data_IF_151003840520
#
_entry.id   IF_151003840520
#
_cell.length_a   1.000
_cell.length_b   1.000
_cell.length_c   1.000
_cell.angle_alpha   90.00
_cell.angle_beta   90.00
_cell.angle_gamma   90.00
#
_symmetry.space_group_name_H-M   'P 1'
#
loop_
_entity.id
_entity.type
_entity.pdbx_description
1 polymer ?
#
# COMPACT_ATOMS: atom_id res chain seq x y z
N UNK A 1 18.20 14.57 -16.62
CA UNK A 1 17.86 13.55 -16.05
C UNK A 1 16.17 14.37 -16.37
N UNK A 2 15.13 13.21 -17.15
CA UNK A 2 13.97 14.26 -17.00
C UNK A 2 13.15 13.79 -15.84
N UNK A 3 12.19 14.27 -16.07
CA UNK A 3 11.40 14.33 -15.05
C UNK A 3 10.98 12.99 -14.82
N UNK A 4 10.93 11.48 -15.46
CA UNK A 4 10.42 10.38 -15.35
C UNK A 4 11.82 9.60 -14.99
N UNK A 5 12.84 9.99 -15.26
CA UNK A 5 14.11 9.62 -15.21
C UNK A 5 14.31 9.70 -13.25
N UNK A 6 13.89 11.04 -13.08
CA UNK A 6 13.84 10.84 -11.65
C UNK A 6 13.03 10.62 -10.58
N UNK A 7 11.88 10.70 -11.39
CA UNK A 7 10.69 9.74 -11.06
C UNK A 7 11.48 8.19 -10.11
N UNK A 8 11.70 7.55 -11.71
CA UNK A 8 12.72 6.33 -11.88
C UNK A 8 13.49 5.84 -11.26
N UNK A 9 14.72 6.99 -10.37
CA UNK A 9 15.31 6.96 -9.69
C UNK A 9 14.88 7.25 -8.38
N UNK A 10 14.10 8.16 -7.96
CA UNK A 10 13.50 7.92 -6.92
C UNK A 10 12.15 7.66 -6.54
N UNK A 11 12.07 6.19 -7.33
CA UNK A 11 11.18 5.47 -7.50
C UNK A 11 11.80 4.37 -6.77
N UNK A 12 13.52 4.92 -7.39
CA UNK A 12 13.95 3.30 -6.86
C UNK A 12 14.83 3.74 -5.58
N UNK A 13 15.06 4.97 -5.34
CA UNK A 13 15.90 5.49 -4.28
C UNK A 13 14.71 6.05 -3.37
N UNK A 14 13.89 6.74 -3.69
CA UNK A 14 12.85 7.62 -3.35
C UNK A 14 11.74 7.52 -3.17
N UNK A 15 10.89 7.60 -4.24
CA UNK A 15 9.45 7.45 -4.42
C UNK A 15 9.32 5.97 -4.52
N UNK A 16 10.14 4.96 -5.20
CA UNK A 16 9.80 3.94 -4.44
C UNK A 16 10.36 3.17 -2.92
N UNK A 17 10.43 4.33 -2.12
CA UNK A 17 10.79 4.15 -0.65
C UNK A 17 9.49 3.35 -0.30
N UNK A 18 8.21 4.12 -0.72
CA UNK A 18 7.29 3.24 -0.07
C UNK A 18 7.09 2.20 -0.27
N UNK A 19 7.33 1.58 -1.42
CA UNK A 19 7.63 0.21 -1.74
C UNK A 19 8.55 -0.38 -1.30
N UNK A 20 9.95 0.25 -1.04
CA UNK A 20 11.36 -0.39 -0.40
C UNK A 20 10.85 -1.08 1.06
N UNK A 21 9.82 -0.05 1.60
CA UNK A 21 9.52 0.16 2.90
C UNK A 21 8.76 -1.44 3.39
N UNK A 22 8.17 -2.03 1.43
CA UNK A 22 7.43 -3.14 1.73
C UNK A 22 8.21 -4.32 1.36
N UNK A 23 9.83 -4.22 1.20
CA UNK A 23 10.69 -5.48 0.71
C UNK A 23 11.62 -5.80 1.90
N UNK A 24 12.51 -5.94 1.81
CA UNK A 24 13.30 -7.02 2.91
C UNK A 24 13.39 -6.03 4.59
N UNK A 25 12.99 -5.17 5.11
CA UNK A 25 13.30 -4.35 5.66
C UNK A 25 11.80 -4.51 6.84
N UNK A 26 12.19 -5.37 7.43
CA UNK A 26 10.60 -5.15 8.11
C UNK A 26 10.62 -4.02 9.56
N UNK A 27 9.27 -3.16 8.81
CA UNK A 27 9.45 -2.00 9.90
C UNK A 27 9.10 -2.29 11.18
N UNK A 28 9.64 -1.77 12.56
CA UNK A 28 10.07 -1.97 13.72
C UNK A 28 8.37 -1.88 14.58
N UNK A 29 7.81 -0.55 14.23
CA UNK A 29 6.40 -0.54 14.85
C UNK A 29 5.19 -1.60 13.99
N UNK A 30 5.22 -2.14 13.28
CA UNK A 30 4.75 -3.34 12.32
C UNK A 30 4.97 -4.54 13.14
N UNK A 31 6.25 -4.85 13.17
CA UNK A 31 6.77 -5.71 13.75
C UNK A 31 5.93 -6.03 15.17
N UNK A 32 6.06 -4.93 16.37
CA UNK A 32 5.89 -4.76 17.27
C UNK A 32 3.85 -5.17 17.47
N UNK A 33 3.57 -4.26 16.33
CA UNK A 33 1.81 -4.47 16.23
C UNK A 33 1.15 -6.17 16.13
N UNK A 34 2.52 -6.44 15.80
CA UNK A 34 1.88 -7.95 15.08
C UNK A 34 2.44 -8.64 15.98
N UNK A 35 3.36 -8.77 17.36
CA UNK A 35 3.80 -9.44 18.42
C UNK A 35 2.64 -8.94 19.31
N UNK A 36 2.51 -7.69 19.85
CA UNK A 36 1.05 -7.42 20.49
C UNK A 36 -0.02 -7.68 20.31
N UNK A 37 -0.61 -8.02 19.61
CA UNK A 37 -2.29 -8.21 18.89
C UNK A 37 -2.41 -9.66 18.11
N UNK A 38 -1.45 -9.79 17.26
CA UNK A 38 -1.42 -11.25 16.77
C UNK A 38 -1.81 -11.34 15.03
N UNK A 39 -1.80 -11.65 14.51
CA UNK A 39 -1.41 -11.43 12.72
C UNK A 39 -3.11 -11.76 12.24
N UNK A 40 -3.86 -12.62 13.10
CA UNK A 40 -5.39 -12.53 12.86
C UNK A 40 -5.69 -11.36 13.54
N UNK A 41 -5.62 -11.04 14.38
CA UNK A 41 -6.10 -9.23 14.67
C UNK A 41 -5.66 -8.31 13.53
N UNK A 42 -4.49 -8.35 13.78
CA UNK A 42 -3.79 -7.16 12.39
C UNK A 42 -4.83 -7.57 11.09
N UNK A 43 -4.93 -8.52 10.64
CA UNK A 43 -5.43 -8.74 9.66
C UNK A 43 -7.11 -8.53 9.63
N UNK A 44 -7.82 -8.70 10.72
CA UNK A 44 -9.22 -8.23 10.99
C UNK A 44 -9.07 -6.86 10.82
N UNK A 45 -8.48 -6.15 11.54
CA UNK A 45 -7.92 -4.40 11.19
C UNK A 45 -7.76 -4.11 9.65
N UNK A 46 -6.91 -4.96 8.83
CA UNK A 46 -6.21 -4.44 7.87
C UNK A 46 -8.09 -4.76 6.92
N UNK A 47 -9.04 -5.62 6.93
CA UNK A 47 -10.19 -5.70 6.31
C UNK A 47 -10.97 -4.73 6.93
N UNK A 48 -10.90 -3.86 8.48
CA UNK A 48 -11.64 -3.08 8.56
C UNK A 48 -11.43 -1.84 7.98
N UNK A 49 -10.37 -1.82 7.67
CA UNK A 49 -9.26 -0.22 7.05
C UNK A 49 -9.75 -0.60 5.48
N UNK A 50 -9.79 -1.51 4.99
CA UNK A 50 -10.14 -2.01 3.42
C UNK A 50 -11.74 -1.38 3.22
N UNK A 51 -12.77 -1.72 3.99
CA UNK A 51 -13.93 -1.47 4.28
C UNK A 51 -14.51 0.25 4.42
N UNK A 52 -13.41 0.97 5.10
CA UNK A 52 -13.63 2.29 5.40
C UNK A 52 -13.36 2.82 4.08
N UNK A 53 -11.79 3.01 3.38
CA UNK A 53 -11.43 2.96 2.25
C UNK A 53 -12.63 2.54 1.13
N UNK A 54 -13.10 1.86 0.68
CA UNK A 54 -14.75 1.06 0.28
C UNK A 54 -15.65 2.12 0.37
N UNK A 55 -15.87 2.53 1.75
CA UNK A 55 -16.84 3.40 1.84
C UNK A 55 -16.91 4.96 0.81
N UNK A 56 -15.40 5.55 1.73
CA UNK A 56 -15.13 6.85 1.05
C UNK A 56 -15.30 6.60 -0.33
N UNK A 57 -14.70 5.94 -0.90
CA UNK A 57 -14.39 5.78 -2.34
C UNK A 57 -16.10 5.61 -3.45
N UNK A 58 -16.67 5.51 -2.90
CA UNK A 58 -18.59 4.98 -2.97
C UNK A 58 -18.47 6.44 -2.35
N UNK A 59 -19.07 7.17 -1.82
CA UNK A 59 -18.63 8.45 -1.90
C UNK A 59 -18.60 9.35 -2.64
N UNK A 60 -17.34 9.44 -3.06
CA UNK A 60 -16.44 10.18 -3.89
C UNK A 60 -17.53 9.53 -5.29
N UNK A 61 -17.90 8.63 -5.95
CA UNK A 61 -18.46 8.10 -7.00
C UNK A 61 -19.90 8.71 -7.04
N UNK A 62 -20.69 9.33 -5.80
CA UNK A 62 -21.93 9.57 -5.80
C UNK A 62 -21.89 10.99 -5.60
N UNK A 63 -21.21 11.45 -4.90
CA UNK A 63 -20.87 12.99 -4.45
C UNK A 63 -20.02 14.05 -4.63
N UNK A 64 -18.52 12.93 -4.85
CA UNK A 64 -17.43 13.83 -5.07
C UNK A 64 -16.59 13.56 -3.84
N UNK A 65 -17.05 13.20 -3.14
CA UNK A 65 -16.38 12.75 -1.86
C UNK A 65 -15.13 14.07 -1.03
N UNK A 66 -14.55 13.37 -0.06
CA UNK A 66 -13.75 14.14 0.70
C UNK A 66 -12.44 13.92 0.69
N UNK A 67 -11.73 14.60 -0.23
CA UNK A 67 -10.05 14.33 -0.56
C UNK A 67 -9.25 14.05 0.61
N UNK A 68 -9.94 15.07 1.29
CA UNK A 68 -8.59 14.67 2.93
C UNK A 68 -9.25 13.35 3.61
N UNK A 69 -10.36 13.22 3.31
CA UNK A 69 -10.49 11.79 4.46
C UNK A 69 -10.25 10.63 3.64
N UNK A 70 -10.33 10.60 2.34
CA UNK A 70 -10.14 9.70 1.36
C UNK A 70 -8.52 9.55 1.72
N UNK A 71 -7.80 9.98 2.04
CA UNK A 71 -6.16 10.39 2.05
C UNK A 71 -5.96 9.73 3.89
N UNK A 72 -6.87 10.02 4.23
CA UNK A 72 -6.64 9.50 5.72
C UNK A 72 -6.80 7.67 5.54
N UNK A 73 -8.11 7.38 4.98
CA UNK A 73 -7.93 6.34 4.82
C UNK A 73 -7.41 5.36 4.18
N UNK A 74 -7.17 6.24 2.85
CA UNK A 74 -5.42 4.93 2.26
C UNK A 74 -4.41 4.96 3.09
N UNK A 75 -3.85 6.13 3.78
CA UNK A 75 -2.79 5.70 4.80
C UNK A 75 -3.12 5.01 5.78
N UNK A 76 -4.18 4.41 6.33
CA UNK A 76 -4.45 3.14 7.11
C UNK A 76 -4.60 1.99 6.34
N UNK A 77 -4.69 1.92 5.19
CA UNK A 77 -4.69 1.02 4.13
C UNK A 77 -3.66 0.36 4.17
N UNK A 78 -2.73 1.90 4.03
CA UNK A 78 -1.45 1.16 3.19
C UNK A 78 -0.45 0.75 4.49
N UNK A 79 -0.74 1.42 6.04
CA UNK A 79 -0.46 0.51 7.47
C UNK A 79 -0.35 -0.89 7.21
N UNK A 80 -1.79 -0.82 7.26
CA UNK A 80 -2.20 -2.11 7.67
C UNK A 80 -1.95 -3.68 7.04
N UNK A 81 -1.89 -2.65 5.14
CA UNK A 81 -1.45 -3.67 3.97
C UNK A 81 0.19 -4.21 4.50
N UNK A 82 0.88 -2.77 4.59
CA UNK A 82 2.38 -3.62 4.99
C UNK A 82 2.60 -4.51 6.34
N UNK A 83 1.68 -4.10 7.42
CA UNK A 83 2.00 -5.44 8.11
C UNK A 83 1.38 -6.54 7.86
N UNK A 84 0.30 -7.00 6.47
CA UNK A 84 0.49 -7.96 6.32
C UNK A 84 1.17 -8.74 5.23
N UNK A 85 2.06 -7.50 4.40
CA UNK A 85 3.11 -8.18 4.00
C UNK A 85 4.45 -8.86 4.98
N UNK A 86 4.33 -8.06 5.95
CA UNK A 86 5.33 -8.79 7.06
C UNK A 86 5.37 -10.14 7.90
N UNK A 87 3.05 -9.78 7.51
CA UNK A 87 3.18 -10.98 8.36
C UNK A 87 3.81 -12.50 7.49
N UNK A 88 2.91 -12.00 6.45
CA UNK A 88 3.40 -13.50 5.30
C UNK A 88 4.63 -13.06 4.91
N UNK A 89 5.48 -12.47 4.83
CA UNK A 89 6.50 -12.41 4.26
C UNK A 89 7.10 -12.83 2.86
N UNK A 90 5.63 -12.05 2.28
CA UNK A 90 5.60 -12.03 1.14
C UNK A 90 6.10 -10.45 0.38
N UNK A 91 7.31 -9.54 0.99
CA UNK A 91 7.73 -8.41 0.15
C UNK A 91 8.08 -8.74 -1.33
N UNK A 92 8.66 -9.74 -1.85
CA UNK A 92 8.93 -9.86 -3.08
C UNK A 92 8.18 -10.51 -4.14
N UNK A 93 7.16 -11.60 -3.61
CA UNK A 93 6.46 -11.60 -4.27
C UNK A 93 5.42 -10.19 -4.90
N UNK A 94 4.89 -9.84 -4.07
CA UNK A 94 4.37 -8.55 -3.98
C UNK A 94 4.70 -7.56 -5.13
N UNK A 95 6.39 -7.33 -4.76
CA UNK A 95 6.63 -6.20 -5.90
C UNK A 95 6.73 -7.03 -7.07
N UNK A 96 6.84 -8.45 -7.13
CA UNK A 96 6.51 -9.11 -8.81
C UNK A 96 5.66 -9.10 -9.53
N UNK A 97 4.61 -9.01 -8.35
CA UNK A 97 2.88 -9.18 -8.89
C UNK A 97 3.02 -7.22 -9.45
N UNK A 98 3.01 -6.70 -8.57
CA UNK A 98 2.85 -5.32 -9.05
C UNK A 98 3.69 -4.89 -10.08
N UNK A 99 4.99 -5.04 -10.61
CA UNK A 99 5.65 -4.87 -11.83
C UNK A 99 4.52 -5.34 -13.05
N UNK A 100 4.35 -7.06 -12.75
CA UNK A 100 3.99 -7.32 -14.49
C UNK A 100 2.77 -6.96 -14.02
N UNK A 101 1.49 -6.33 -13.19
CA UNK A 101 0.17 -5.79 -13.52
C UNK A 101 0.64 -4.47 -13.80
N UNK A 102 1.33 -3.67 -13.08
CA UNK A 102 1.63 -1.70 -13.79
C UNK A 102 2.13 -2.42 -14.91
N UNK A 103 2.74 -3.09 -15.33
CA UNK A 103 3.00 -3.40 -17.15
C UNK A 103 2.08 -3.71 -18.08
N UNK A 104 0.80 -4.62 -17.51
CA UNK A 104 -0.24 -4.74 -17.79
C UNK A 104 -1.44 -3.60 -17.98
N UNK A 105 -1.42 -2.63 -16.51
CA UNK A 105 -1.89 -1.78 -16.75
C UNK A 105 -1.85 -0.53 -17.94
N UNK A 106 -0.53 -0.59 -18.19
CA UNK A 106 0.29 0.19 -18.83
C UNK A 106 -0.38 -0.06 -20.58
N UNK A 107 -0.01 -1.24 -20.99
CA UNK A 107 -0.90 -1.58 -22.27
C UNK A 107 -2.59 -1.28 -22.42
N UNK A 108 -3.21 -1.23 -21.07
CA UNK A 108 -4.78 -1.29 -21.62
C UNK A 108 -4.57 0.43 -21.56
N UNK A 109 -4.01 1.14 -21.30
CA UNK A 109 -3.89 2.56 -21.02
C UNK A 109 -3.53 3.22 -22.61
N UNK A 110 -2.24 2.51 -23.36
CA UNK A 110 -1.81 2.71 -24.52
C UNK A 110 -2.63 3.24 -26.16
#
# INVERSE_FOLDING_TARGET
MNQYDMLETAFCNGFAFGRASRTKDNHPTYAAALEKFGGKMQATVCVEELSELQKELCKYIRSGGDPDHIAEEIADVLITVDQMVQLFDCAEAVARWEEAKVARLAERCA
#
